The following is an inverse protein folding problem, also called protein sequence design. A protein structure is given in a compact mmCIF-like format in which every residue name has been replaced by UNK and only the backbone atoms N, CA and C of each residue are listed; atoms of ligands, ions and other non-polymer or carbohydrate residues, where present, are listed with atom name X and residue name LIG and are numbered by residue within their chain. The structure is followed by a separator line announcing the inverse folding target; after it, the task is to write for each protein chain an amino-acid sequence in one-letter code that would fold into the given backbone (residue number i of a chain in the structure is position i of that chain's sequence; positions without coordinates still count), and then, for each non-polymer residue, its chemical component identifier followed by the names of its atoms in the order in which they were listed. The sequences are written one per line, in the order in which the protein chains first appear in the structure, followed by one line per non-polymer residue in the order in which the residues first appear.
data_IF_886050918725
#
_entry.id   IF_886050918725
#
_cell.length_a   1.000
_cell.length_b   1.000
_cell.length_c   1.000
_cell.angle_alpha   90.00
_cell.angle_beta   90.00
_cell.angle_gamma   90.00
#
_symmetry.space_group_name_H-M   'P 1'
#
loop_
_entity.id
_entity.type
_entity.pdbx_description
1 polymer ?
#
# COMPACT_ATOMS: atom_id res chain seq x y z
N UNK A 1 15.11 8.17 16.48
CA UNK A 1 14.12 7.73 15.47
C UNK A 1 12.57 6.80 17.02
N UNK A 2 11.52 7.18 16.16
CA UNK A 2 9.84 7.38 17.09
C UNK A 2 10.13 5.53 17.41
N UNK A 3 9.71 5.33 19.09
CA UNK A 3 9.99 3.71 19.00
C UNK A 3 9.11 2.99 18.69
N UNK A 4 7.91 3.49 17.87
CA UNK A 4 6.78 2.60 17.26
C UNK A 4 7.37 2.54 15.52
N UNK A 5 8.10 3.20 14.99
CA UNK A 5 8.77 3.36 13.66
C UNK A 5 8.04 4.59 13.34
N UNK A 6 8.29 4.70 12.20
CA UNK A 6 7.46 6.12 11.41
C UNK A 6 6.55 5.43 10.62
N UNK A 7 5.91 4.40 10.67
CA UNK A 7 4.87 3.77 9.87
C UNK A 7 4.21 2.76 11.03
N UNK A 8 3.74 3.26 12.13
CA UNK A 8 3.68 2.08 13.27
C UNK A 8 2.31 1.86 13.20
N UNK A 9 1.23 1.60 12.26
CA UNK A 9 -0.05 1.25 11.89
C UNK A 9 -0.33 0.76 10.30
N UNK A 10 -1.80 0.39 10.38
CA UNK A 10 -1.68 0.06 8.48
C UNK A 10 -2.25 1.06 8.36
N UNK A 11 -3.33 2.23 8.96
CA UNK A 11 -3.87 3.45 8.76
C UNK A 11 -2.99 4.29 7.90
N UNK A 12 -1.12 4.32 8.69
CA UNK A 12 -0.40 5.27 8.15
C UNK A 12 0.19 4.17 6.88
N UNK A 13 0.85 2.99 7.00
CA UNK A 13 1.06 2.20 5.66
C UNK A 13 0.29 2.55 4.44
N UNK A 14 -1.32 2.22 5.09
CA UNK A 14 -2.14 2.48 3.61
C UNK A 14 -1.98 4.26 2.91
N UNK A 15 -1.77 5.30 4.16
CA UNK A 15 -1.65 6.64 3.64
C UNK A 15 -0.40 6.88 2.73
N UNK A 16 0.76 5.91 2.98
CA UNK A 16 2.17 6.55 2.62
C UNK A 16 2.20 5.59 0.95
N UNK A 17 1.44 4.13 1.52
CA UNK A 17 0.88 3.63 -0.32
C UNK A 17 0.28 4.42 -1.27
N UNK A 18 -1.14 4.77 -0.70
CA UNK A 18 -1.35 6.18 -1.58
C UNK A 18 -0.68 7.34 -2.24
N UNK A 19 -0.19 7.92 -1.54
CA UNK A 19 0.63 9.07 -1.64
C UNK A 19 1.95 8.48 -2.93
N UNK A 20 1.94 7.61 -3.12
CA UNK A 20 3.07 6.96 -3.91
C UNK A 20 2.36 6.22 -5.33
N UNK A 21 1.38 5.16 -4.71
CA UNK A 21 0.83 5.14 -5.90
C UNK A 21 0.05 5.92 -6.72
N UNK A 22 -1.02 7.27 -6.02
CA UNK A 22 -1.38 7.99 -6.56
C UNK A 22 -0.76 8.83 -8.07
N UNK A 23 -0.07 9.39 -7.80
CA UNK A 23 1.30 9.57 -8.90
C UNK A 23 1.64 8.88 -9.79
N UNK A 24 1.77 7.75 -9.48
CA UNK A 24 1.97 6.56 -10.53
C UNK A 24 0.71 6.22 -11.69
N UNK A 25 -0.09 5.93 -10.82
CA UNK A 25 -1.37 4.84 -11.19
C UNK A 25 -2.39 6.23 -11.58
N UNK A 26 -2.66 7.01 -11.08
CA UNK A 26 -3.77 7.98 -11.55
C UNK A 26 -4.28 7.61 -10.08
N UNK A 27 -4.62 8.96 -9.54
CA UNK A 27 -5.62 8.77 -7.98
C UNK A 27 -7.06 8.18 -8.52
N UNK A 28 -8.01 8.28 -9.84
CA UNK A 28 -9.23 7.79 -10.04
C UNK A 28 -9.05 6.07 -9.74
N UNK A 29 -8.01 5.67 -10.84
CA UNK A 29 -7.42 4.20 -10.56
C UNK A 29 -7.62 3.45 -9.35
N UNK A 30 -6.29 3.97 -8.50
CA UNK A 30 -6.36 4.11 -7.26
C UNK A 30 -7.14 3.77 -6.39
N UNK A 31 -8.20 4.80 -6.62
CA UNK A 31 -9.96 5.24 -5.64
C UNK A 31 -10.93 4.09 -6.22
N UNK A 32 -10.43 3.45 -7.09
CA UNK A 32 -11.41 2.44 -7.70
C UNK A 32 -11.01 1.01 -7.13
N UNK A 33 -9.98 0.95 -6.52
CA UNK A 33 -9.24 -0.46 -6.01
C UNK A 33 -9.73 -0.80 -4.28
N UNK A 34 -10.60 0.56 -3.82
CA UNK A 34 -11.22 0.23 -2.20
C UNK A 34 -12.17 -0.79 -2.11
N UNK A 35 -11.79 -1.83 -0.67
CA UNK A 35 -10.72 -0.78 0.03
C UNK A 35 -9.78 -1.42 0.15
N UNK A 36 -8.69 -0.82 0.80
CA UNK A 36 -7.44 -0.82 0.47
C UNK A 36 -6.61 -1.83 2.13
N UNK A 37 -6.18 -2.95 2.54
CA UNK A 37 -5.68 -3.89 2.96
C UNK A 37 -4.27 -3.90 3.61
N UNK A 38 -3.46 -3.50 4.86
CA UNK A 38 -2.50 -3.53 5.08
C UNK A 38 -1.69 -4.31 5.91
N UNK A 39 -1.04 -5.59 5.75
CA UNK A 39 -0.38 -6.57 6.72
C UNK A 39 0.88 -6.46 7.26
N UNK A 40 0.95 -6.93 8.23
CA UNK A 40 2.24 -6.60 8.91
C UNK A 40 2.95 -8.07 9.18
N UNK A 41 4.17 -8.36 8.37
CA UNK A 41 5.06 -9.18 8.72
C UNK A 41 6.55 -8.48 8.76
N UNK A 42 7.21 -9.42 10.04
CA UNK A 42 9.00 -8.98 9.52
C UNK A 42 8.96 -7.68 9.94
N UNK A 43 8.89 -7.00 9.81
CA UNK A 43 9.17 -5.24 10.20
C UNK A 43 8.56 -5.01 8.44
N UNK A 44 8.03 -5.32 7.82
CA UNK A 44 7.27 -5.05 6.64
C UNK A 44 6.01 -5.14 6.36
N UNK A 45 5.46 -3.68 6.23
CA UNK A 45 4.08 -3.50 5.46
C UNK A 45 3.78 -3.84 4.11
N UNK A 46 3.04 -4.84 4.01
CA UNK A 46 2.62 -5.21 2.88
C UNK A 46 0.80 -4.37 2.91
N UNK A 47 0.76 -3.31 1.63
CA UNK A 47 -0.45 -2.69 1.09
C UNK A 47 -1.02 -3.11 0.07
N UNK A 48 -2.30 -3.24 -0.02
CA UNK A 48 -3.02 -3.79 -1.45
C UNK A 48 -4.48 -3.34 -1.23
N UNK A 49 -4.29 -2.70 -3.01
CA UNK A 49 -5.68 -2.81 -3.13
C UNK A 49 -6.77 -3.81 -3.55
N UNK A 50 -7.99 -3.73 -3.88
CA UNK A 50 -8.70 -4.53 -4.16
C UNK A 50 -9.54 -4.83 -5.57
N UNK A 51 -10.37 -5.95 -5.93
CA UNK A 51 -10.69 -5.75 -7.12
C UNK A 51 -11.99 -6.36 -6.72
N UNK A 52 -13.07 -5.62 -7.58
CA UNK A 52 -14.45 -6.07 -7.50
C UNK A 52 -14.55 -7.10 -8.16
N UNK A 53 -15.46 -8.53 -7.38
CA UNK A 53 -15.80 -9.57 -8.36
C UNK A 53 -16.15 -9.41 -9.70
N UNK A 54 -15.53 -9.77 -10.34
CA UNK A 54 -15.80 -10.27 -11.91
C UNK A 54 -15.41 -8.91 -12.89
N UNK A 55 -14.25 -8.40 -12.30
CA UNK A 55 -12.71 -7.91 -13.36
C UNK A 55 -11.53 -8.08 -13.48
N UNK A 56 -11.61 -8.13 -14.39
CA UNK A 56 -9.89 -8.91 -15.36
C UNK A 56 -8.90 -7.62 -15.07
N UNK A 57 -7.79 -7.99 -14.20
CA UNK A 57 -6.48 -6.99 -13.93
C UNK A 57 -5.90 -7.42 -12.55
N UNK A 58 -5.05 -6.98 -12.30
CA UNK A 58 -4.53 -7.17 -10.66
C UNK A 58 -4.57 -5.52 -9.98
N UNK A 59 -4.22 -5.51 -8.82
CA UNK A 59 -4.42 -3.79 -8.13
C UNK A 59 -2.76 -3.63 -7.52
N UNK A 60 -2.53 -2.55 -7.28
CA UNK A 60 -1.61 -1.97 -6.58
C UNK A 60 -1.12 -2.56 -5.32
N UNK A 61 0.12 -2.58 -5.48
CA UNK A 61 0.78 -3.70 -4.41
C UNK A 61 2.28 -2.54 -4.03
N UNK A 62 2.49 -2.49 -2.76
CA UNK A 62 3.12 -2.07 -1.84
C UNK A 62 3.96 -2.47 -0.78
N UNK A 63 5.21 -3.08 -0.48
CA UNK A 63 6.02 -3.26 0.75
C UNK A 63 6.95 -1.73 1.08
N UNK A 64 6.65 -1.54 2.47
CA UNK A 64 6.67 -0.74 3.17
C UNK A 64 7.44 -1.15 4.63
N UNK A 65 8.75 -0.26 4.88
CA UNK A 65 9.12 -0.59 6.10
C UNK A 65 8.98 0.00 7.20
N UNK A 66 7.98 -0.34 8.52
CA UNK A 66 7.83 0.30 9.56
C UNK A 66 8.44 0.88 10.29
N UNK A 67 9.96 0.48 10.38
CA UNK A 67 10.69 1.05 10.63
C UNK A 67 10.78 2.58 10.07
N UNK A 68 11.19 2.87 9.02
CA UNK A 68 11.36 3.78 8.58
C UNK A 68 11.01 4.69 7.51
N UNK A 69 9.86 3.97 7.29
CA UNK A 69 9.09 4.17 5.88
C UNK A 69 9.10 4.14 4.62
N UNK A 70 10.64 3.52 4.52
CA UNK A 70 11.24 3.58 3.06
C UNK A 70 10.05 2.40 2.42
N UNK A 71 9.86 2.17 0.89
CA UNK A 71 9.25 1.58 -0.18
C UNK A 71 10.27 0.86 -0.38
N UNK A 72 10.23 -0.58 -0.02
CA UNK A 72 10.95 -1.41 -0.97
C UNK A 72 10.65 -2.30 -1.86
N UNK A 73 8.87 -2.16 -2.58
CA UNK A 73 8.39 -2.73 -3.40
C UNK A 73 7.17 -1.62 -4.00
N UNK A 74 7.29 -1.24 -4.97
CA UNK A 74 6.02 -0.86 -5.72
C UNK A 74 5.31 -1.42 -6.66
N UNK A 75 4.41 -2.64 -6.94
CA UNK A 75 3.77 -3.21 -8.24
C UNK A 75 2.33 -2.76 -8.56
N UNK A 76 2.15 -3.11 -9.64
CA UNK A 76 0.92 -3.13 -9.81
C UNK A 76 0.17 -4.75 -10.69
N UNK A 77 -0.53 -5.64 -10.21
CA UNK A 77 -0.56 -6.56 -10.50
C UNK A 77 -1.45 -6.88 -12.28
N UNK A 78 -1.35 -7.83 -13.23
CA UNK A 78 -2.08 -7.54 -14.26
C UNK A 78 -2.92 -8.53 -14.71
#
# INVERSE_FOLDING_TARGET
MPPVGYAPDSATAIKIALAVWEPIYGAAVIAGEKPYHATLRDGVWTVTGSLPGRMKGGVAIAEISKQDGRILLVSHAK
#
